data_IF_094900748781
#
_entry.id   IF_094900748781
#
_cell.length_a   1.000
_cell.length_b   1.000
_cell.length_c   1.000
_cell.angle_alpha   90.00
_cell.angle_beta   90.00
_cell.angle_gamma   90.00
#
_symmetry.space_group_name_H-M   'P 1'
#
loop_
_entity.id
_entity.type
_entity.pdbx_description
1 polymer ?
#
# COMPACT_ATOMS: atom_id res chain seq x y z
N UNK A 1 -0.02 -10.14 -0.20
CA UNK A 1 1.08 -9.42 -0.88
C UNK A 1 2.61 -9.28 -0.63
N UNK A 2 1.89 -7.77 0.29
CA UNK A 2 2.42 -7.02 0.98
C UNK A 2 4.20 -8.20 2.13
N UNK A 3 3.33 -8.67 2.74
CA UNK A 3 3.87 -9.59 3.78
C UNK A 3 4.98 -10.67 3.20
N UNK A 4 4.43 -11.23 2.14
CA UNK A 4 5.01 -11.83 0.79
C UNK A 4 6.54 -11.05 0.54
N UNK A 5 6.22 -10.07 -0.01
CA UNK A 5 7.53 -9.12 -0.12
C UNK A 5 8.31 -8.75 0.81
N UNK A 6 7.90 -8.21 1.83
CA UNK A 6 9.13 -7.73 3.00
C UNK A 6 9.08 -9.53 3.54
N UNK A 7 9.25 -10.05 3.71
CA UNK A 7 10.23 -11.80 4.02
C UNK A 7 10.89 -12.69 2.74
N UNK A 8 10.43 -12.01 1.47
CA UNK A 8 10.97 -12.57 0.76
C UNK A 8 12.04 -11.43 0.35
N UNK A 9 12.56 -10.39 0.88
CA UNK A 9 13.64 -9.26 0.96
C UNK A 9 14.17 -9.51 2.11
N UNK A 10 13.89 -9.67 3.60
CA UNK A 10 14.78 -10.54 4.88
C UNK A 10 15.46 -11.66 4.14
N UNK A 11 14.53 -12.83 3.53
CA UNK A 11 15.23 -13.84 3.02
C UNK A 11 16.61 -13.67 2.17
N UNK A 12 16.33 -12.72 1.34
CA UNK A 12 17.09 -12.78 0.36
C UNK A 12 18.40 -11.69 0.37
N UNK A 13 18.34 -10.75 1.62
CA UNK A 13 19.13 -10.24 2.02
C UNK A 13 19.90 -10.19 2.92
N UNK A 14 18.89 -10.74 4.10
CA UNK A 14 19.95 -11.05 5.21
C UNK A 14 20.48 -12.14 5.03
N UNK A 15 21.20 -11.97 6.33
CA UNK A 15 22.75 -13.38 6.02
C UNK A 15 21.95 -14.58 7.01
N UNK A 16 22.11 -15.69 6.72
CA UNK A 16 21.08 -16.73 6.81
C UNK A 16 21.16 -17.04 8.28
N UNK A 17 22.59 -16.73 8.98
CA UNK A 17 22.50 -16.83 10.42
C UNK A 17 21.46 -15.61 10.91
N UNK A 18 20.93 -14.63 10.42
CA UNK A 18 20.36 -13.61 10.88
C UNK A 18 18.94 -13.65 10.50
N UNK A 19 18.51 -14.22 9.48
CA UNK A 19 17.01 -14.54 10.10
C UNK A 19 15.90 -15.48 10.96
N UNK A 20 16.37 -14.58 12.14
CA UNK A 20 15.48 -14.94 13.64
C UNK A 20 13.89 -15.14 13.55
N UNK A 21 13.77 -15.86 13.89
CA UNK A 21 12.02 -15.74 13.98
C UNK A 21 11.24 -14.86 14.61
N UNK A 22 11.95 -14.16 15.98
CA UNK A 22 11.70 -13.21 16.60
C UNK A 22 11.29 -12.01 15.99
N UNK A 23 12.84 -11.80 14.75
CA UNK A 23 12.56 -10.85 14.21
C UNK A 23 11.25 -10.87 12.79
N UNK A 24 11.37 -12.04 12.44
CA UNK A 24 9.95 -12.25 11.25
C UNK A 24 8.89 -11.87 11.73
N UNK A 25 8.61 -12.50 13.05
CA UNK A 25 7.47 -12.31 14.16
C UNK A 25 7.14 -10.86 14.36
N UNK A 26 7.99 -10.17 14.20
CA UNK A 26 8.04 -9.17 14.91
C UNK A 26 7.65 -8.11 13.89
N UNK A 27 7.95 -8.07 12.56
CA UNK A 27 8.10 -7.07 11.36
C UNK A 27 6.60 -7.42 10.98
N UNK A 28 6.11 -8.15 10.55
CA UNK A 28 4.70 -8.85 10.27
C UNK A 28 3.67 -8.85 10.96
N UNK A 29 3.85 -8.76 12.32
CA UNK A 29 2.87 -8.42 13.46
C UNK A 29 2.43 -6.78 13.26
N UNK A 30 3.71 -6.01 13.66
CA UNK A 30 3.73 -4.42 13.56
C UNK A 30 3.63 -4.11 12.04
N UNK A 31 4.03 -4.23 11.01
CA UNK A 31 3.54 -4.49 9.63
C UNK A 31 1.79 -4.01 9.32
N UNK A 32 1.33 -5.21 10.13
CA UNK A 32 -0.56 -5.56 10.33
C UNK A 32 -1.08 -4.49 10.77
N UNK A 33 -0.19 -3.82 12.18
CA UNK A 33 -0.95 -2.96 12.80
C UNK A 33 -0.86 -1.83 12.47
N UNK A 34 0.33 -1.67 12.23
CA UNK A 34 0.80 -0.05 11.53
C UNK A 34 -0.44 -0.17 10.25
N UNK A 35 -0.22 -1.04 9.20
CA UNK A 35 -1.29 -1.04 8.38
C UNK A 35 -2.68 -1.01 8.51
N UNK A 36 -2.98 -1.07 9.51
CA UNK A 36 -4.70 -1.08 10.03
C UNK A 36 -4.77 0.35 10.54
N UNK A 37 -3.69 0.53 11.70
CA UNK A 37 -3.90 2.19 11.99
C UNK A 37 -3.90 3.72 11.22
N UNK A 38 -2.87 3.28 9.85
CA UNK A 38 -2.58 4.15 8.89
C UNK A 38 -4.09 3.86 7.90
N UNK A 39 -4.91 2.90 8.08
CA UNK A 39 -5.71 2.75 7.20
C UNK A 39 -5.02 2.26 5.36
N UNK A 40 -4.18 1.77 5.04
CA UNK A 40 -3.07 1.81 4.23
C UNK A 40 -3.73 0.75 2.89
N UNK A 41 -4.14 0.05 3.39
CA UNK A 41 -5.43 -0.76 2.53
C UNK A 41 -6.97 -0.37 2.03
N UNK A 42 -7.18 0.80 2.12
CA UNK A 42 -8.47 1.76 2.38
C UNK A 42 -8.63 2.74 1.00
N UNK A 43 -8.09 1.79 0.08
CA UNK A 43 -8.22 2.19 -1.41
C UNK A 43 -9.33 2.31 -1.84
N UNK A 44 -10.14 3.48 -2.16
CA UNK A 44 -11.06 3.34 -3.19
C UNK A 44 -11.05 3.96 -4.40
N UNK A 45 -12.05 4.04 -5.51
CA UNK A 45 -12.40 4.08 -6.64
C UNK A 45 -12.09 5.28 -6.82
N UNK A 46 -12.62 6.42 -6.02
CA UNK A 46 -12.01 7.93 -6.23
C UNK A 46 -10.32 8.47 -5.51
N UNK A 47 -9.48 7.10 -5.05
CA UNK A 47 -8.73 7.82 -4.83
C UNK A 47 -7.46 8.65 -5.76
N UNK A 48 -7.37 9.44 -5.23
CA UNK A 48 -6.09 10.47 -6.33
C UNK A 48 -4.67 9.34 -6.02
N UNK A 49 -3.95 9.55 -6.90
CA UNK A 49 -2.38 9.71 -6.79
C UNK A 49 -1.85 10.22 -5.32
N UNK A 50 -2.15 11.31 -5.29
CA UNK A 50 -1.76 12.01 -4.08
C UNK A 50 -2.45 11.55 -2.63
N UNK A 51 -3.23 10.89 -2.24
CA UNK A 51 -3.73 10.04 -1.03
C UNK A 51 -2.85 8.74 -1.32
N UNK A 52 -2.71 8.34 -2.59
CA UNK A 52 -2.23 7.25 -2.37
C UNK A 52 -0.35 7.19 -1.73
N UNK A 53 0.16 8.45 -2.25
CA UNK A 53 1.58 8.37 -1.63
C UNK A 53 1.52 8.86 -0.30
N UNK A 54 0.70 9.63 -0.06
CA UNK A 54 0.59 10.22 1.41
C UNK A 54 -0.19 8.58 2.20
N UNK A 55 -0.84 8.08 1.95
CA UNK A 55 -0.66 6.39 2.78
C UNK A 55 0.26 5.95 2.88
N UNK A 56 1.27 5.62 1.76
CA UNK A 56 2.44 4.92 1.79
C UNK A 56 3.91 5.83 2.34
N UNK A 57 3.69 7.26 2.63
CA UNK A 57 4.82 7.96 3.50
C UNK A 57 4.52 7.58 4.88
N UNK A 58 3.03 7.97 5.27
CA UNK A 58 2.81 7.51 6.67
C UNK A 58 2.85 6.13 7.25
N UNK A 59 2.58 4.80 6.05
CA UNK A 59 3.09 3.63 6.80
C UNK A 59 4.08 3.40 6.63
N UNK A 60 4.84 3.59 5.65
CA UNK A 60 6.43 3.99 6.00
C UNK A 60 7.02 4.92 6.87
N UNK A 61 6.67 6.12 7.16
CA UNK A 61 7.06 6.48 8.14
C UNK A 61 7.10 5.84 9.94
N UNK A 62 6.12 5.41 9.95
CA UNK A 62 5.87 4.54 11.10
C UNK A 62 6.51 3.14 10.98
N UNK A 63 6.16 2.73 9.91
CA UNK A 63 7.54 1.50 10.02
C UNK A 63 9.10 1.24 9.73
N UNK A 64 9.52 2.78 9.83
CA UNK A 64 10.78 2.78 9.67
C UNK A 64 10.78 2.73 11.18
N UNK A 65 10.34 3.65 12.12
CA UNK A 65 10.12 4.22 13.62
C UNK A 65 10.43 2.73 14.09
N UNK A 66 9.73 1.50 13.74
CA UNK A 66 8.96 0.93 14.14
C UNK A 66 10.48 -0.26 13.95
N UNK A 67 10.78 -0.23 13.47
CA UNK A 67 11.83 -1.48 11.93
C UNK A 67 13.45 -0.93 12.72
N UNK A 68 13.03 0.43 12.91
CA UNK A 68 14.62 0.28 13.60
C UNK A 68 14.75 0.32 14.91
N UNK A 69 14.01 1.01 15.37
CA UNK A 69 13.55 0.32 17.68
C UNK A 69 13.73 -1.28 17.75
N UNK A 70 13.62 -1.70 16.73
CA UNK A 70 13.89 -3.52 17.30
C UNK A 70 15.27 -3.26 17.42
N UNK A 71 16.52 -3.00 16.52
CA UNK A 71 18.11 -3.50 16.60
C UNK A 71 18.29 -2.42 17.72
N UNK A 72 17.74 -0.86 18.34
CA UNK A 72 18.27 -0.49 19.35
C UNK A 72 17.29 -1.44 20.68
N UNK A 73 16.74 -1.89 20.68
CA UNK A 73 15.74 -2.35 21.88
C UNK A 73 16.58 -3.99 22.26
N UNK A 74 16.44 -4.45 21.52
CA UNK A 74 17.07 -5.99 21.15
C UNK A 74 18.99 -5.80 21.01
N UNK A 75 19.39 -4.68 20.97
CA UNK A 75 21.00 -4.53 20.80
C UNK A 75 21.58 -5.66 19.37
N UNK A 76 20.88 -5.81 18.57
CA UNK A 76 21.34 -6.81 17.71
C UNK A 76 21.75 -6.09 16.14
N UNK A 77 22.18 -4.85 16.47
CA UNK A 77 22.56 -3.90 15.43
C UNK A 77 23.82 -3.92 15.17
N UNK A 78 24.54 -4.60 15.46
CA UNK A 78 26.09 -4.85 15.29
C UNK A 78 26.27 -5.65 14.10
N UNK A 79 25.01 -6.39 13.91
CA UNK A 79 25.22 -8.01 13.26
C UNK A 79 24.35 -7.54 11.68
N UNK A 80 24.17 -6.71 11.73
CA UNK A 80 23.30 -6.58 10.13
C UNK A 80 24.08 -5.44 9.31
N UNK A 81 24.48 -5.47 8.80
CA UNK A 81 25.02 -4.95 8.25
C UNK A 81 24.30 -3.92 6.94
N UNK A 82 23.11 -4.89 6.60
CA UNK A 82 22.70 -4.57 6.05
C UNK A 82 20.74 -4.17 5.81
N UNK A 83 20.73 -3.59 7.11
CA UNK A 83 19.75 -3.32 7.67
C UNK A 83 18.67 -2.24 6.60
N UNK A 84 19.56 -1.21 6.67
CA UNK A 84 19.21 0.27 5.44
C UNK A 84 19.25 -0.11 3.99
N UNK A 85 19.48 -1.00 3.79
CA UNK A 85 19.19 -1.36 2.44
C UNK A 85 17.95 -2.76 2.34
N UNK A 86 17.97 -3.47 3.45
CA UNK A 86 16.73 -4.26 3.65
C UNK A 86 15.60 -3.65 3.82
N UNK A 87 15.25 -2.48 4.60
CA UNK A 87 14.27 -1.50 4.71
C UNK A 87 14.11 -0.83 3.33
N UNK A 88 15.11 -0.02 2.43
CA UNK A 88 14.63 0.33 0.87
C UNK A 88 14.49 -0.86 0.28
N UNK A 89 15.06 -1.75 0.09
CA UNK A 89 14.29 -2.90 -0.57
C UNK A 89 12.67 -3.15 -0.58
N UNK A 90 12.37 -3.25 0.79
CA UNK A 90 11.17 -3.74 1.20
C UNK A 90 10.15 -2.09 0.58
N UNK A 91 10.67 -1.14 0.90
CA UNK A 91 10.32 0.69 0.35
C UNK A 91 9.86 0.33 -0.88
N UNK A 92 10.65 0.18 -1.71
CA UNK A 92 10.64 -0.07 -2.94
C UNK A 92 9.50 -0.89 -3.92
N UNK A 93 9.88 -2.23 -3.04
CA UNK A 93 9.00 -3.40 -3.52
C UNK A 93 7.57 -3.04 -3.48
N UNK A 94 7.41 -2.70 -2.26
CA UNK A 94 5.95 -2.39 -1.74
C UNK A 94 5.36 -1.18 -2.60
N UNK A 95 5.96 -0.04 -2.67
CA UNK A 95 5.85 1.01 -3.34
C UNK A 95 5.41 0.85 -4.64
N UNK A 96 6.03 0.11 -5.70
CA UNK A 96 5.92 -0.39 -7.09
C UNK A 96 4.75 -1.26 -6.89
N UNK A 97 4.61 -2.39 -6.15
CA UNK A 97 3.40 -2.94 -6.28
C UNK A 97 2.59 -2.35 -5.94
N UNK A 98 2.61 -1.17 -5.29
CA UNK A 98 0.91 -0.53 -4.93
C UNK A 98 0.42 0.27 -6.15
N UNK A 99 1.81 0.97 -6.93
CA UNK A 99 1.63 2.05 -7.92
C UNK A 99 1.32 1.27 -9.21
N UNK A 100 1.80 -0.34 -9.21
CA UNK A 100 1.21 -1.07 -10.14
C UNK A 100 -0.34 -1.60 -10.12
N UNK A 101 -0.54 -1.85 -8.65
CA UNK A 101 -1.81 -2.72 -8.36
C UNK A 101 -3.29 -1.25 -8.47
N UNK A 102 -2.25 -0.34 -8.75
CA UNK A 102 -3.50 0.58 -8.46
C UNK A 102 -3.70 1.69 -10.12
N UNK A 103 -2.80 1.45 -10.84
CA UNK A 103 -2.67 1.86 -12.21
C UNK A 103 -3.38 0.77 -13.00
N UNK A 104 -2.98 -0.72 -12.44
CA UNK A 104 -4.14 -2.03 -13.37
C UNK A 104 -5.24 -1.90 -13.30
N UNK A 105 -5.79 -1.94 -11.75
CA UNK A 105 -7.30 -1.89 -11.78
C UNK A 105 -7.91 -0.36 -12.36
N UNK A 106 -6.72 0.43 -12.75
CA UNK A 106 -7.34 2.02 -13.12
C UNK A 106 -7.56 1.44 -14.98
N UNK A 107 -6.72 1.06 -15.27
CA UNK A 107 -6.80 0.32 -16.60
C UNK A 107 -7.70 -0.55 -17.31
N UNK A 108 -8.05 -1.45 -15.72
CA UNK A 108 -8.98 -2.21 -16.08
C UNK A 108 -10.11 -1.77 -16.08
N UNK A 109 -10.64 -0.89 -15.33
CA UNK A 109 -11.88 -0.38 -15.32
C UNK A 109 -12.00 0.78 -16.70
N UNK A 110 -11.29 1.15 -16.97
CA UNK A 110 -10.96 1.49 -18.26
C UNK A 110 -11.62 1.19 -19.78
N UNK A 111 -10.90 0.00 -19.63
CA UNK A 111 -11.65 -1.41 -20.64
C UNK A 111 -13.01 -2.28 -20.39
N UNK A 112 -13.59 -1.34 -19.06
CA UNK A 112 -14.94 -2.14 -19.61
C UNK A 112 -15.49 -2.76 -18.56
N UNK A 113 -14.30 -3.25 -17.75
CA UNK A 113 -14.33 -3.74 -16.77
C UNK A 113 -14.62 -4.08 -15.07
N UNK A 114 -14.90 -4.54 -14.52
CA UNK A 114 -15.16 -4.32 -12.91
C UNK A 114 -16.22 -2.92 -12.44
N UNK A 115 -16.91 -2.43 -13.64
CA UNK A 115 -17.92 -1.21 -13.56
C UNK A 115 -18.76 -1.92 -12.66
N UNK A 116 -19.83 -0.45 -12.04
CA UNK A 116 -20.80 -0.92 -11.01
C UNK A 116 -21.65 0.33 -11.86
N UNK A 117 -23.18 -0.17 -11.96
CA UNK A 117 -24.16 0.41 -12.22
C UNK A 117 -25.06 1.03 -11.11
N UNK A 118 -25.40 2.52 -11.78
CA UNK A 118 -25.61 3.46 -10.90
C UNK A 118 -26.92 3.94 -11.21
N UNK A 119 -28.37 4.22 -10.46
CA UNK A 119 -29.15 4.99 -10.77
C UNK A 119 -29.17 6.22 -10.24
N UNK A 120 -29.18 7.50 -10.81
CA UNK A 120 -29.59 8.80 -10.24
C UNK A 120 -30.85 9.45 -10.30
N UNK A 121 -31.27 9.37 -9.39
CA UNK A 121 -32.76 9.37 -9.32
C UNK A 121 -32.55 10.95 -8.80
N UNK A 122 -33.82 12.09 -9.64
CA UNK A 122 -33.76 13.12 -10.01
C UNK A 122 -33.49 14.02 -11.21
N UNK A 123 -33.89 15.14 -11.21
CA UNK A 123 -33.27 16.12 -12.63
C UNK A 123 -33.26 17.37 -11.76
N UNK A 124 -32.81 17.62 -10.96
CA UNK A 124 -31.62 19.00 -10.16
C UNK A 124 -30.56 19.03 -10.68
N UNK A 125 -29.84 19.95 -10.24
CA UNK A 125 -28.51 20.13 -10.74
C UNK A 125 -27.31 19.67 -9.90
N UNK A 126 -27.51 19.07 -9.31
CA UNK A 126 -27.00 18.12 -8.42
C UNK A 126 -26.50 16.92 -9.33
N UNK A 127 -28.30 16.44 -9.35
CA UNK A 127 -28.03 14.76 -10.32
C UNK A 127 -27.26 15.35 -12.16
N UNK A 128 -27.41 16.03 -12.51
CA UNK A 128 -26.82 16.55 -13.62
C UNK A 128 -25.47 16.51 -13.28
N UNK A 129 -24.73 17.16 -12.60
CA UNK A 129 -23.20 17.73 -12.48
C UNK A 129 -22.69 15.78 -12.11
N UNK A 130 -23.43 15.47 -10.93
CA UNK A 130 -22.99 13.52 -11.04
C UNK A 130 -23.13 12.75 -12.51
N UNK A 131 -23.85 13.01 -12.99
CA UNK A 131 -24.03 12.54 -14.52
C UNK A 131 -22.98 13.12 -15.29
N UNK A 132 -22.45 14.28 -15.62
CA UNK A 132 -21.56 14.56 -16.31
C UNK A 132 -20.40 14.30 -15.35
N UNK A 133 -20.01 14.00 -14.17
CA UNK A 133 -18.93 13.60 -13.83
C UNK A 133 -18.29 12.13 -13.93
N UNK A 134 -19.57 11.21 -13.97
CA UNK A 134 -19.57 9.81 -14.32
C UNK A 134 -19.03 9.64 -15.81
N UNK A 135 -19.39 10.26 -16.70
CA UNK A 135 -19.47 10.41 -18.20
C UNK A 135 -17.89 11.01 -18.61
N UNK A 136 -17.62 11.41 -17.91
CA UNK A 136 -16.24 12.61 -17.59
C UNK A 136 -15.07 11.76 -17.19
N UNK A 137 -15.56 10.74 -16.47
CA UNK A 137 -14.52 10.25 -15.50
C UNK A 137 -14.72 8.41 -15.17
N UNK A 138 -14.24 8.22 -16.72
CA UNK A 138 -14.55 6.70 -17.07
C UNK A 138 -13.73 5.85 -16.31
N UNK A 139 -12.59 6.23 -15.90
CA UNK A 139 -11.63 5.46 -14.82
C UNK A 139 -11.61 5.43 -13.67
N UNK A 140 -13.15 5.79 -12.58
CA UNK A 140 -13.92 5.39 -11.63
C UNK A 140 -14.84 4.07 -11.89
N UNK A 141 -14.92 3.87 -13.14
CA UNK A 141 -16.05 2.52 -13.28
C UNK A 141 -17.21 2.87 -13.06
N UNK A 142 -18.13 3.77 -13.08
CA UNK A 142 -19.19 3.68 -13.00
C UNK A 142 -20.44 4.13 -14.26
N UNK A 143 -21.23 3.22 -14.56
CA UNK A 143 -22.08 3.46 -16.00
C UNK A 143 -23.40 3.47 -14.78
N UNK A 144 -24.42 4.47 -15.50
CA UNK A 144 -25.74 5.11 -14.96
C UNK A 144 -26.38 5.20 -16.82
#
# INVERSE_FOLDING_TARGET
>A
VDLFIINSVVFYISDKEFVNLRFLVYINILWIVISIYSGFYKVYRFTNYFRLFTLLAVQFILFFLVYFAYFGVFKEGQIVNNQLLIFISIFIGVTILKFFSFFALKVYRLKGRNYRNVIIIGLDDTSKKVATLFKKRSDLGYRY
#
